data_IF_414084637106
#
_entry.id   IF_414084637106
#
_cell.length_a   1.000
_cell.length_b   1.000
_cell.length_c   1.000
_cell.angle_alpha   90.00
_cell.angle_beta   90.00
_cell.angle_gamma   90.00
#
_symmetry.space_group_name_H-M   'P 1'
#
loop_
_entity.id
_entity.type
_entity.pdbx_description
1 polymer ?
#
# COMPACT_ATOMS: atom_id res chain seq x y z
N UNK A 1 -30.05 -67.97 19.92
CA UNK A 1 -28.54 -67.47 19.71
C UNK A 1 -28.76 -66.01 19.52
N UNK A 2 -28.53 -65.10 19.91
CA UNK A 2 -28.20 -63.82 20.06
C UNK A 2 -26.91 -62.80 18.94
N UNK A 3 -27.62 -62.83 17.67
CA UNK A 3 -26.86 -61.67 16.69
C UNK A 3 -26.45 -60.23 17.28
N UNK A 4 -24.82 -60.46 17.26
CA UNK A 4 -24.33 -59.45 17.81
C UNK A 4 -24.29 -58.28 16.82
N UNK A 5 -24.51 -57.11 17.63
CA UNK A 5 -24.55 -55.87 16.56
C UNK A 5 -23.29 -55.17 15.88
N UNK A 6 -23.41 -54.19 14.46
CA UNK A 6 -22.28 -54.29 13.66
C UNK A 6 -21.24 -53.13 14.51
N UNK A 7 -19.78 -53.29 14.86
CA UNK A 7 -18.94 -52.22 14.84
C UNK A 7 -18.89 -51.08 14.58
N UNK A 8 -19.43 -50.04 15.33
CA UNK A 8 -19.08 -48.46 15.05
C UNK A 8 -17.42 -48.02 14.78
N UNK A 9 -17.53 -48.21 13.73
CA UNK A 9 -15.84 -47.51 13.14
C UNK A 9 -15.88 -46.21 13.29
N UNK A 10 -15.81 -45.39 14.94
CA UNK A 10 -15.44 -43.45 14.64
C UNK A 10 -13.99 -43.69 13.96
N UNK A 11 -14.24 -43.00 12.51
CA UNK A 11 -13.75 -42.35 11.90
C UNK A 11 -13.13 -40.99 12.55
N UNK A 12 -11.97 -40.69 13.29
CA UNK A 12 -11.63 -39.98 13.95
C UNK A 12 -11.60 -38.70 12.65
N UNK A 13 -12.07 -37.46 12.73
CA UNK A 13 -11.56 -36.36 11.56
C UNK A 13 -10.29 -36.51 11.63
N UNK A 14 -9.26 -35.58 10.65
CA UNK A 14 -7.64 -35.27 10.51
C UNK A 14 -7.83 -34.72 11.36
N UNK A 15 -6.89 -34.48 12.40
CA UNK A 15 -6.41 -32.80 13.19
C UNK A 15 -6.44 -31.96 12.41
N UNK A 16 -6.95 -30.65 13.17
CA UNK A 16 -6.81 -29.36 12.44
C UNK A 16 -5.39 -28.92 12.19
N UNK A 17 -5.04 -28.85 11.24
CA UNK A 17 -3.94 -28.05 11.08
C UNK A 17 -3.32 -27.19 11.77
N UNK A 18 -2.11 -27.04 12.53
CA UNK A 18 -1.81 -25.63 13.76
C UNK A 18 -1.77 -24.56 13.27
N UNK A 19 -2.54 -23.32 13.91
CA UNK A 19 -2.39 -22.10 13.68
C UNK A 19 -0.63 -21.70 13.89
N UNK A 20 0.35 -22.08 12.97
CA UNK A 20 1.43 -21.31 12.42
C UNK A 20 0.84 -20.15 11.30
N UNK A 21 1.79 -18.88 11.39
CA UNK A 21 1.71 -18.59 10.08
C UNK A 21 2.01 -19.63 9.18
N UNK A 22 1.09 -19.70 7.83
CA UNK A 22 1.67 -20.52 7.24
C UNK A 22 2.38 -20.42 6.03
N UNK A 23 3.29 -20.59 5.26
CA UNK A 23 4.19 -20.74 4.32
C UNK A 23 4.08 -19.75 2.83
N UNK A 24 2.72 -18.97 2.88
CA UNK A 24 2.06 -18.33 2.09
C UNK A 24 2.83 -16.93 2.84
N UNK A 25 3.49 -16.79 3.80
CA UNK A 25 3.58 -14.94 3.86
C UNK A 25 5.34 -15.09 3.55
N UNK A 26 6.33 -15.96 3.50
CA UNK A 26 7.46 -16.08 3.12
C UNK A 26 8.33 -15.12 2.57
N UNK A 27 7.32 -15.24 0.96
CA UNK A 27 7.90 -14.26 -0.23
C UNK A 27 7.48 -12.44 0.47
N UNK A 28 6.96 -12.50 0.75
CA UNK A 28 6.31 -10.83 1.00
C UNK A 28 6.92 -10.37 2.25
N UNK A 29 7.56 -11.46 2.83
CA UNK A 29 8.45 -10.94 4.57
C UNK A 29 10.01 -10.85 4.09
N UNK A 30 10.31 -11.59 2.77
CA UNK A 30 12.03 -12.00 2.00
C UNK A 30 11.43 -10.66 1.39
N UNK A 31 10.46 -10.03 0.55
CA UNK A 31 10.81 -8.82 -0.36
C UNK A 31 10.57 -7.78 0.18
N UNK A 32 9.78 -7.78 1.78
CA UNK A 32 9.65 -6.56 2.94
C UNK A 32 11.47 -6.38 3.65
N UNK A 33 11.46 -7.21 3.53
CA UNK A 33 13.07 -7.17 4.39
C UNK A 33 13.93 -6.54 3.59
N UNK A 34 14.09 -7.25 2.22
CA UNK A 34 15.04 -6.58 1.24
C UNK A 34 14.69 -5.34 0.87
N UNK A 35 13.68 -5.10 0.94
CA UNK A 35 13.27 -3.66 0.48
C UNK A 35 13.38 -2.64 1.66
N UNK A 36 13.55 -3.02 3.17
CA UNK A 36 14.03 -2.27 4.25
C UNK A 36 15.34 -2.20 3.76
N UNK A 37 16.27 -2.99 3.86
CA UNK A 37 17.60 -3.48 3.78
C UNK A 37 18.39 -2.33 2.79
N UNK A 38 17.57 -2.61 1.36
CA UNK A 38 17.63 -1.82 0.28
C UNK A 38 17.79 -0.05 0.87
N UNK A 39 16.51 0.44 1.47
CA UNK A 39 16.50 1.25 1.68
C UNK A 39 17.36 2.28 2.84
N UNK A 40 17.67 1.08 3.53
CA UNK A 40 18.99 1.89 4.56
C UNK A 40 20.20 2.00 3.69
N UNK A 41 20.40 0.95 2.91
CA UNK A 41 21.78 0.76 2.51
C UNK A 41 21.67 2.49 1.15
N UNK A 42 20.83 2.90 0.47
CA UNK A 42 20.78 4.49 0.14
C UNK A 42 20.51 5.27 1.40
N UNK A 43 20.63 5.24 2.38
CA UNK A 43 20.61 6.29 3.52
C UNK A 43 19.73 6.62 4.21
N UNK A 44 18.39 5.93 3.57
CA UNK A 44 17.24 6.35 4.64
C UNK A 44 17.49 6.28 5.83
N UNK A 45 17.13 7.25 6.51
CA UNK A 45 17.54 7.18 8.39
C UNK A 45 16.33 5.81 8.72
N UNK A 46 16.32 5.16 10.10
CA UNK A 46 15.54 4.34 9.77
C UNK A 46 14.42 4.92 10.76
N UNK A 47 14.41 5.82 11.49
CA UNK A 47 13.42 7.16 11.58
C UNK A 47 12.07 7.43 10.58
N UNK A 48 12.68 7.74 10.12
CA UNK A 48 11.51 8.39 8.94
C UNK A 48 11.39 6.76 7.70
N UNK A 49 11.90 5.57 7.99
CA UNK A 49 11.42 4.54 7.09
C UNK A 49 10.45 4.14 8.19
N UNK A 50 10.56 4.20 9.26
CA UNK A 50 9.55 3.93 10.13
C UNK A 50 8.45 4.43 10.56
N UNK A 51 8.58 5.89 10.51
CA UNK A 51 7.73 6.92 10.37
C UNK A 51 6.67 6.51 9.30
N UNK A 52 7.11 6.55 8.29
CA UNK A 52 6.47 6.17 6.49
C UNK A 52 6.00 5.27 6.63
N UNK A 53 6.10 4.11 7.02
CA UNK A 53 5.94 2.70 6.77
C UNK A 53 4.46 2.85 8.02
N UNK A 54 4.68 3.63 8.92
CA UNK A 54 3.45 3.68 9.68
C UNK A 54 2.52 4.28 9.17
N UNK A 55 2.92 5.59 8.73
CA UNK A 55 2.10 6.43 8.47
C UNK A 55 1.24 5.79 7.28
N UNK A 56 2.17 4.96 6.16
CA UNK A 56 1.26 4.70 4.74
C UNK A 56 0.36 3.28 5.33
N UNK A 57 1.02 2.65 6.44
CA UNK A 57 0.47 1.47 7.02
C UNK A 57 -1.32 1.77 7.29
N UNK A 58 -1.11 2.61 8.67
CA UNK A 58 -2.09 2.96 9.71
C UNK A 58 -2.89 4.57 9.02
N UNK A 59 -2.32 5.66 8.40
CA UNK A 59 -2.51 6.51 8.11
C UNK A 59 -3.79 6.41 6.71
N UNK A 60 -3.03 5.33 5.53
CA UNK A 60 -3.84 4.84 4.23
C UNK A 60 -4.10 4.21 4.08
N UNK A 61 -3.12 3.00 4.16
CA UNK A 61 -3.61 1.43 3.69
C UNK A 61 -4.97 1.04 4.36
N UNK A 62 -4.16 1.33 6.21
CA UNK A 62 -5.26 0.82 6.74
C UNK A 62 -7.33 1.11 7.06
N UNK A 63 -7.42 2.61 6.27
CA UNK A 63 -8.49 3.22 6.85
C UNK A 63 -8.85 2.98 4.92
N UNK A 64 -7.95 2.78 4.42
CA UNK A 64 -8.54 2.66 2.48
C UNK A 64 -8.85 1.54 2.75
N UNK A 65 -8.86 0.51 3.42
CA UNK A 65 -8.54 -1.08 3.19
C UNK A 65 -10.47 -1.07 3.56
N UNK A 66 -10.61 -0.83 5.10
CA UNK A 66 -11.90 -0.55 6.03
C UNK A 66 -12.48 -0.24 5.11
N UNK A 67 -12.85 1.28 4.23
CA UNK A 67 -13.88 1.72 3.41
C UNK A 67 -13.85 0.73 1.81
N UNK A 68 -12.49 0.20 1.62
CA UNK A 68 -12.72 -0.77 0.31
C UNK A 68 -13.63 -1.99 0.98
N UNK A 69 -13.68 -2.80 1.69
CA UNK A 69 -14.10 -3.71 2.13
C UNK A 69 -15.59 -3.60 3.07
N UNK A 70 -16.15 -2.60 3.51
CA UNK A 70 -17.58 -1.78 3.54
C UNK A 70 -17.77 -1.63 2.51
N UNK A 71 -17.42 -1.07 1.34
CA UNK A 71 -18.09 -0.84 -0.24
C UNK A 71 -18.26 -2.35 -0.63
N UNK A 72 -17.74 -3.43 -1.08
CA UNK A 72 -17.44 -4.39 -1.80
C UNK A 72 -17.87 -5.18 -0.97
N UNK A 73 -17.92 -5.32 0.11
CA UNK A 73 -18.04 -6.96 1.33
C UNK A 73 -16.54 -7.52 1.02
N UNK A 74 -15.57 -7.02 0.74
CA UNK A 74 -14.32 -7.38 0.50
C UNK A 74 -13.84 -8.45 -0.44
N UNK A 75 -12.19 -8.09 -0.59
CA UNK A 75 -11.67 -9.18 -1.99
C UNK A 75 -11.76 -10.49 -1.59
N UNK A 76 -11.41 -11.14 -2.74
CA UNK A 76 -11.22 -12.70 -3.06
C UNK A 76 -9.77 -12.68 -1.78
N UNK A 77 -8.77 -12.42 -2.07
CA UNK A 77 -7.78 -12.18 -1.38
C UNK A 77 -7.15 -10.98 -0.53
N UNK A 78 -6.23 -11.51 0.31
CA UNK A 78 -5.64 -10.53 1.71
C UNK A 78 -5.15 -9.03 0.70
N UNK A 79 -4.38 -9.95 -0.04
CA UNK A 79 -3.45 -8.63 -1.53
C UNK A 79 -4.30 -7.98 -1.34
N UNK A 80 -5.30 -8.37 -2.57
CA UNK A 80 -6.33 -7.48 -2.93
C UNK A 80 -7.21 -6.25 -2.15
N UNK A 81 -6.87 -6.91 -0.80
CA UNK A 81 -7.95 -5.90 -0.19
C UNK A 81 -6.68 -4.85 0.27
N UNK A 82 -6.04 -5.27 0.79
CA UNK A 82 -4.71 -4.33 0.60
C UNK A 82 -4.18 -3.41 -0.15
N UNK A 83 -4.15 -3.99 -0.94
CA UNK A 83 -3.74 -3.19 -2.02
C UNK A 83 -4.97 -1.90 -3.12
N UNK A 84 -5.98 -2.41 -3.15
CA UNK A 84 -7.21 -1.62 -3.44
C UNK A 84 -7.14 -0.24 -2.45
N UNK A 85 -7.19 -1.33 -1.12
CA UNK A 85 -7.38 -0.65 0.11
C UNK A 85 -6.45 0.62 -0.02
N UNK A 86 -4.76 0.54 -0.21
CA UNK A 86 -4.13 2.00 -0.27
C UNK A 86 -4.23 2.39 -1.31
N UNK A 87 -4.70 2.16 -2.52
CA UNK A 87 -4.90 2.80 -3.73
C UNK A 87 -6.18 3.84 -3.27
N UNK A 88 -7.60 3.40 -2.43
CA UNK A 88 -8.61 4.20 -2.06
C UNK A 88 -7.96 5.52 -0.83
N UNK A 89 -7.29 4.70 0.20
CA UNK A 89 -6.67 5.54 0.57
C UNK A 89 -5.71 7.03 0.35
N UNK A 90 -4.69 6.59 -0.55
CA UNK A 90 -4.40 7.85 -1.07
C UNK A 90 -5.36 8.86 -2.01
N UNK A 91 -6.23 7.98 -2.66
CA UNK A 91 -7.35 9.03 -3.29
C UNK A 91 -7.94 9.60 -2.60
N UNK A 92 -8.31 9.14 -1.13
CA UNK A 92 -9.09 9.74 -0.22
C UNK A 92 -7.77 10.56 0.74
N UNK A 93 -6.45 10.77 0.71
CA UNK A 93 -5.42 11.11 1.37
C UNK A 93 -5.77 12.84 0.44
N UNK A 94 -5.17 12.72 -0.90
CA UNK A 94 -5.03 13.98 -1.88
C UNK A 94 -6.26 14.35 -1.36
N UNK A 95 -7.80 14.24 -1.88
CA UNK A 95 -8.52 14.73 -1.69
C UNK A 95 -8.96 15.58 -0.52
N UNK A 96 -8.85 15.08 0.55
CA UNK A 96 -8.50 15.68 1.98
C UNK A 96 -7.55 16.83 2.05
N UNK A 97 -6.24 16.51 1.66
CA UNK A 97 -5.31 17.76 1.57
C UNK A 97 -5.45 18.86 0.97
N UNK A 98 -5.50 18.64 -0.11
CA UNK A 98 -6.31 19.91 -0.95
C UNK A 98 -7.09 21.12 -0.51
N UNK A 99 -8.21 20.58 0.51
CA UNK A 99 -9.10 21.68 0.74
C UNK A 99 -8.15 21.91 2.63
N UNK A 100 -7.84 21.09 3.25
CA UNK A 100 -7.08 21.31 4.15
C UNK A 100 -5.89 22.30 4.07
N UNK A 101 -5.10 21.60 3.11
CA UNK A 101 -4.07 22.93 2.55
C UNK A 101 -4.54 24.50 2.66
N UNK A 102 -5.38 24.58 1.50
CA UNK A 102 -6.08 25.98 1.04
C UNK A 102 -6.83 26.48 2.21
N UNK A 103 -7.41 26.08 3.33
CA UNK A 103 -7.72 26.54 4.57
C UNK A 103 -6.38 26.73 5.54
N UNK A 104 -5.22 26.68 5.40
CA UNK A 104 -3.97 26.73 6.11
C UNK A 104 -4.06 26.10 7.09
N UNK A 105 -4.23 24.92 7.28
CA UNK A 105 -4.92 23.66 8.14
C UNK A 105 -3.77 22.43 7.30
N UNK A 106 -2.86 21.95 7.03
CA UNK A 106 -2.21 21.24 6.12
C UNK A 106 -2.52 19.62 7.16
N UNK A 107 -2.90 19.86 8.29
CA UNK A 107 -3.05 18.35 9.39
C UNK A 107 -4.17 17.91 9.65
N UNK A 108 -5.10 18.52 8.72
CA UNK A 108 -6.27 18.46 8.27
C UNK A 108 -6.78 17.04 7.41
N UNK A 109 -5.47 16.87 6.87
CA UNK A 109 -5.32 15.41 6.06
C UNK A 109 -5.58 14.26 6.82
N UNK A 110 -5.60 14.12 7.81
CA UNK A 110 -5.31 13.30 9.14
C UNK A 110 -7.40 13.25 9.61
N UNK A 111 -8.00 14.15 9.56
CA UNK A 111 -9.70 14.17 9.58
C UNK A 111 -10.34 12.66 9.46
N UNK A 112 -9.77 12.63 8.18
CA UNK A 112 -10.64 11.38 7.31
C UNK A 112 -10.39 10.26 8.17
N UNK A 113 -9.08 10.05 7.78
CA UNK A 113 -8.46 8.28 8.43
C UNK A 113 -8.73 8.52 9.73
N UNK A 114 -8.66 9.12 10.44
CA UNK A 114 -9.23 9.00 12.22
C UNK A 114 -10.48 8.65 12.57
N UNK A 115 -11.46 9.35 11.43
CA UNK A 115 -12.47 9.35 11.42
C UNK A 115 -12.95 8.34 10.92
N UNK A 116 -12.69 7.10 9.78
CA UNK A 116 -12.70 5.95 9.30
C UNK A 116 -12.61 5.38 10.64
N UNK A 117 -11.07 5.09 11.17
CA UNK A 117 -10.81 4.08 12.40
C UNK A 117 -12.09 4.20 13.24
N UNK A 118 -12.20 5.17 14.14
CA UNK A 118 -12.81 5.56 15.38
C UNK A 118 -14.48 5.42 14.85
N UNK A 119 -15.29 5.28 13.92
CA UNK A 119 -16.02 4.27 13.66
C UNK A 119 -16.37 3.24 12.92
N UNK A 120 -15.22 2.64 12.87
CA UNK A 120 -15.28 1.17 12.65
C UNK A 120 -14.98 0.74 13.88
N UNK A 121 -14.30 1.61 15.34
CA UNK A 121 -14.03 0.81 16.59
C UNK A 121 -15.60 1.01 16.81
N UNK A 122 -15.71 2.30 17.08
CA UNK A 122 -17.10 2.48 17.76
C UNK A 122 -18.29 1.98 17.31
N UNK A 123 -18.55 1.31 16.03
CA UNK A 123 -19.67 0.74 15.41
C UNK A 123 -19.42 -0.70 15.38
N UNK A 124 -20.26 -1.74 16.38
CA UNK A 124 -20.29 -3.10 16.36
C UNK A 124 -20.55 -3.60 15.03
N UNK A 125 -21.84 -3.46 14.28
CA UNK A 125 -21.45 -3.58 12.87
C UNK A 125 -20.39 -3.69 12.02
N UNK A 126 -19.73 -2.69 12.09
CA UNK A 126 -18.35 -2.35 11.18
C UNK A 126 -17.14 -3.34 11.68
N UNK A 127 -17.28 -3.85 12.73
CA UNK A 127 -16.26 -4.74 13.59
C UNK A 127 -15.95 -5.76 12.25
N UNK A 128 -17.24 -6.59 11.52
CA UNK A 128 -17.18 -7.66 10.40
C UNK A 128 -16.01 -7.42 9.83
N UNK A 129 -15.87 -5.90 9.35
CA UNK A 129 -14.95 -5.87 8.67
C UNK A 129 -13.41 -5.34 8.34
N UNK A 130 -12.99 -5.82 9.64
CA UNK A 130 -11.89 -5.66 10.48
C UNK A 130 -11.39 -6.87 9.93
N UNK A 131 -12.20 -8.15 9.78
CA UNK A 131 -11.50 -9.54 9.25
C UNK A 131 -12.35 -9.38 8.14
N UNK A 132 -11.13 -10.33 7.20
CA UNK A 132 -11.34 -10.48 5.69
C UNK A 132 -12.93 -11.13 5.32
N UNK A 133 -13.28 -11.22 4.38
CA UNK A 133 -14.17 -12.00 3.76
C UNK A 133 -14.62 -13.46 4.21
N UNK A 134 -15.29 -14.48 5.08
CA UNK A 134 -15.04 -15.84 4.87
C UNK A 134 -14.68 -16.32 3.95
N UNK A 135 -14.01 -17.37 3.68
CA UNK A 135 -13.49 -18.27 2.94
C UNK A 135 -12.48 -17.62 1.32
N UNK A 136 -12.04 -17.03 1.97
CA UNK A 136 -11.23 -16.17 0.78
C UNK A 136 -10.28 -17.31 0.20
N UNK A 137 -9.75 -16.76 -0.92
CA UNK A 137 -9.27 -17.61 -1.96
C UNK A 137 -7.63 -17.84 -1.74
N UNK A 138 -7.19 -18.73 -1.45
CA UNK A 138 -5.63 -18.75 -1.26
C UNK A 138 -4.87 -18.17 -2.46
N UNK A 139 -3.65 -17.43 -2.40
CA UNK A 139 -3.18 -17.19 -3.86
C UNK A 139 -2.19 -18.66 -3.59
N UNK A 140 -1.93 -19.47 -4.76
CA UNK A 140 -1.22 -20.64 -4.77
C UNK A 140 0.10 -20.51 -4.68
N UNK A 141 0.94 -20.98 -3.93
CA UNK A 141 2.47 -20.46 -3.51
C UNK A 141 3.36 -20.11 -4.09
N UNK A 142 3.23 -20.36 -5.72
CA UNK A 142 4.09 -20.47 -6.60
C UNK A 142 3.68 -18.64 -6.99
N UNK A 143 2.56 -18.34 -7.44
CA UNK A 143 2.27 -16.91 -7.56
C UNK A 143 2.50 -16.08 -6.88
N UNK A 144 2.67 -16.51 -5.75
CA UNK A 144 3.00 -15.40 -3.83
C UNK A 144 4.11 -15.04 -4.33
N UNK A 145 5.42 -16.36 -4.79
CA UNK A 145 6.51 -15.73 -5.26
C UNK A 145 6.67 -15.52 -6.42
N UNK A 146 6.18 -15.53 -7.64
CA UNK A 146 6.27 -14.90 -8.85
C UNK A 146 6.07 -13.44 -8.29
N UNK A 147 4.49 -12.61 -7.84
CA UNK A 147 4.60 -11.70 -7.31
C UNK A 147 5.19 -11.16 -6.58
N UNK A 148 6.27 -11.77 -5.69
CA UNK A 148 7.03 -11.15 -5.18
C UNK A 148 8.64 -10.79 -5.71
N UNK A 149 8.77 -11.83 -6.65
CA UNK A 149 9.69 -11.45 -7.18
C UNK A 149 9.82 -10.74 -8.44
N UNK A 150 8.85 -10.25 -9.14
CA UNK A 150 8.16 -9.31 -9.93
C UNK A 150 8.18 -7.83 -8.81
N UNK A 151 7.91 -8.09 -7.42
CA UNK A 151 7.95 -6.33 -6.75
C UNK A 151 9.52 -6.64 -6.54
N UNK A 152 10.09 -7.53 -6.50
CA UNK A 152 11.67 -7.49 -5.70
C UNK A 152 12.65 -6.86 -7.16
N UNK A 153 12.63 -7.52 -8.01
CA UNK A 153 12.59 -6.90 -9.26
C UNK A 153 12.60 -5.50 -9.45
N UNK A 154 11.25 -5.08 -9.25
CA UNK A 154 10.88 -3.64 -9.58
C UNK A 154 11.64 -2.73 -8.64
N UNK A 155 11.80 -3.26 -6.90
CA UNK A 155 12.53 -3.15 -5.73
C UNK A 155 14.11 -2.32 -6.00
N UNK A 156 14.63 -3.58 -6.99
CA UNK A 156 16.01 -3.58 -7.01
C UNK A 156 16.27 -2.54 -8.39
N UNK A 157 15.59 -2.47 -9.29
CA UNK A 157 15.47 -1.44 -10.55
C UNK A 157 14.89 -0.17 -9.88
N UNK A 158 13.89 0.14 -8.60
CA UNK A 158 14.22 1.70 -8.45
C UNK A 158 15.56 1.92 -7.61
N UNK A 159 16.43 0.91 -6.74
CA UNK A 159 17.11 1.21 -6.21
C UNK A 159 18.43 1.79 -6.70
N UNK A 160 18.65 0.74 -8.20
CA UNK A 160 19.81 0.94 -9.03
C UNK A 160 19.62 2.15 -10.04
N UNK A 161 18.50 2.67 -10.58
CA UNK A 161 18.03 3.51 -11.64
C UNK A 161 17.88 4.96 -10.79
N UNK A 162 17.28 4.81 -9.41
CA UNK A 162 16.62 6.42 -8.94
C UNK A 162 17.39 6.34 -7.32
N UNK A 163 17.47 5.62 -6.91
CA UNK A 163 17.72 5.61 -5.31
C UNK A 163 19.38 5.42 -4.72
N UNK A 164 19.89 5.03 -5.17
CA UNK A 164 21.31 4.80 -5.11
C UNK A 164 22.24 6.44 -5.18
N UNK A 165 21.73 6.61 -6.65
CA UNK A 165 22.30 7.80 -7.06
C UNK A 165 22.16 9.45 -5.93
N UNK A 166 23.25 10.15 -5.49
CA UNK A 166 23.31 11.33 -4.91
C UNK A 166 22.75 12.35 -5.50
N UNK A 167 21.53 13.38 -4.56
CA UNK A 167 21.36 14.42 -5.56
C UNK A 167 21.32 15.12 -6.26
N UNK A 168 22.88 15.05 -7.05
CA UNK A 168 23.85 16.32 -7.42
C UNK A 168 23.48 15.79 -8.97
N UNK A 169 24.01 14.55 -8.80
CA UNK A 169 24.26 13.11 -10.30
C UNK A 169 22.75 12.70 -10.56
N UNK A 170 21.66 12.72 -9.74
CA UNK A 170 20.09 12.12 -10.34
C UNK A 170 19.76 12.85 -11.41
N UNK A 171 18.57 11.85 -11.64
CA UNK A 171 17.83 12.15 -13.33
C UNK A 171 16.91 13.39 -13.18
N UNK A 172 17.51 14.39 -14.36
CA UNK A 172 17.26 15.63 -15.02
C UNK A 172 15.68 16.25 -14.27
N UNK A 173 14.87 15.33 -13.98
CA UNK A 173 13.70 15.68 -13.44
C UNK A 173 13.30 15.67 -12.27
N UNK A 174 14.15 15.31 -11.72
CA UNK A 174 14.34 14.81 -9.81
C UNK A 174 14.03 16.28 -9.13
N UNK A 175 14.97 17.27 -9.60
CA UNK A 175 14.84 18.38 -9.03
C UNK A 175 13.34 19.31 -9.47
N UNK A 176 13.34 19.06 -10.53
CA UNK A 176 11.85 19.08 -10.97
C UNK A 176 10.80 18.72 -9.91
N UNK A 177 10.57 17.53 -9.50
CA UNK A 177 9.62 16.45 -8.69
C UNK A 177 9.59 17.65 -7.40
N UNK A 178 10.68 17.47 -6.99
CA UNK A 178 11.29 18.29 -5.90
C UNK A 178 10.69 19.65 -5.59
N UNK A 179 10.50 20.54 -5.92
CA UNK A 179 10.10 21.99 -6.67
C UNK A 179 8.79 21.87 -6.35
N UNK A 180 8.25 20.92 -7.09
CA UNK A 180 6.55 20.31 -7.27
C UNK A 180 6.35 20.09 -5.72
N UNK A 181 6.90 19.22 -5.07
CA UNK A 181 6.02 18.99 -4.21
C UNK A 181 6.27 19.97 -2.64
N UNK A 182 7.51 20.95 -2.97
CA UNK A 182 7.80 22.17 -2.13
C UNK A 182 6.69 23.23 -2.30
N UNK A 183 6.06 23.49 -3.73
CA UNK A 183 4.99 24.29 -3.88
C UNK A 183 3.63 23.73 -3.59
N UNK A 184 3.42 22.33 -3.70
CA UNK A 184 2.10 22.24 -3.47
C UNK A 184 1.75 21.80 -1.48
N UNK A 185 2.99 22.16 -0.83
CA UNK A 185 3.49 21.94 0.17
C UNK A 185 2.71 23.67 0.96
N UNK A 186 3.35 24.15 0.53
CA UNK A 186 3.31 26.10 0.64
C UNK A 186 1.99 26.69 -0.19
N UNK A 187 1.65 25.75 -1.54
CA UNK A 187 0.64 27.19 -1.98
C UNK A 187 -0.59 26.30 -2.47
N UNK A 188 -1.48 26.80 -2.55
CA UNK A 188 -2.87 25.84 -3.25
C UNK A 188 -3.75 27.04 -3.77
N UNK A 189 -3.66 27.56 -4.84
CA UNK A 189 -3.93 26.50 -6.24
C UNK A 189 -1.89 26.29 -6.21
N UNK A 190 -1.10 25.53 -6.86
CA UNK A 190 0.03 25.27 -7.47
C UNK A 190 -0.03 26.37 -8.28
N UNK A 191 1.25 26.11 -8.30
CA UNK A 191 2.05 27.47 -9.70
C UNK A 191 3.14 26.48 -10.01
N UNK A 192 3.83 26.40 -11.22
CA UNK A 192 5.12 26.26 -11.94
C UNK A 192 5.88 27.38 -11.31
N UNK A 193 7.23 26.58 -10.62
CA UNK A 193 8.11 27.73 -10.32
C UNK A 193 8.87 28.00 -11.29
N UNK A 194 9.34 27.36 -12.18
CA UNK A 194 9.95 27.34 -13.46
C UNK A 194 9.59 28.11 -14.93
N UNK A 195 8.32 28.39 -14.69
CA UNK A 195 7.65 29.28 -15.43
C UNK A 195 6.55 30.76 -15.00
N UNK A 196 7.44 31.46 -14.66
CA UNK A 196 6.96 32.73 -13.76
C UNK A 196 5.83 32.83 -13.27
N UNK A 197 5.35 31.29 -12.46
CA UNK A 197 4.34 31.34 -11.30
C UNK A 197 3.08 30.99 -12.30
N UNK A 198 3.21 29.94 -13.60
CA UNK A 198 1.74 30.23 -14.08
C UNK A 198 1.33 28.47 -13.30
N UNK A 199 -0.34 28.90 -14.08
CA UNK A 199 -0.54 27.73 -12.67
C UNK A 199 -0.10 25.59 -13.10
N UNK A 200 0.02 25.34 -12.39
CA UNK A 200 0.07 23.82 -12.30
C UNK A 200 -1.10 23.49 -12.45
N UNK A 201 -1.75 23.14 -13.74
CA UNK A 201 -3.12 22.19 -13.98
C UNK A 201 -3.07 21.62 -14.31
N UNK A 202 -2.20 20.37 -13.97
CA UNK A 202 -1.99 18.73 -14.04
C UNK A 202 -0.87 18.11 -13.68
N UNK A 203 -1.01 16.75 -13.50
CA UNK A 203 -0.37 16.23 -12.75
C UNK A 203 0.32 16.07 -11.43
N UNK A 204 -0.55 17.24 -10.47
CA UNK A 204 0.20 17.78 -8.85
C UNK A 204 -0.77 16.41 -8.38
N UNK A 205 -1.52 15.58 -8.17
CA UNK A 205 -1.87 14.53 -6.94
C UNK A 205 -0.86 13.42 -6.21
N UNK A 206 0.33 14.01 -7.09
CA UNK A 206 1.32 12.81 -6.36
C UNK A 206 1.82 13.52 -5.72
N UNK A 207 2.43 14.91 -6.22
CA UNK A 207 3.15 15.80 -5.10
C UNK A 207 1.98 16.38 -3.97
N UNK A 208 0.81 16.84 -3.77
CA UNK A 208 0.20 16.46 -3.02
C UNK A 208 0.21 15.20 -1.84
N UNK A 209 0.12 14.07 -2.20
CA UNK A 209 0.18 13.01 -1.33
C UNK A 209 1.97 13.39 -0.49
N UNK A 210 2.98 13.63 -1.15
CA UNK A 210 4.20 13.70 -0.99
C UNK A 210 4.29 15.10 -0.19
N UNK A 211 3.12 15.90 -0.01
CA UNK A 211 3.20 17.29 0.37
C UNK A 211 2.58 16.83 2.37
N UNK A 212 1.52 16.26 1.75
CA UNK A 212 0.75 15.61 3.26
C UNK A 212 1.67 14.99 3.82
N UNK A 213 2.09 13.79 3.22
CA UNK A 213 3.13 12.28 3.90
C UNK A 213 4.17 13.14 4.82
N UNK A 214 5.28 14.35 4.30
CA UNK A 214 6.13 15.31 4.75
C UNK A 214 5.07 16.12 6.07
N UNK A 215 4.34 16.46 5.76
CA UNK A 215 3.39 17.52 7.14
C UNK A 215 3.34 16.12 8.24
N UNK A 216 2.46 15.06 7.85
CA UNK A 216 2.30 14.51 9.00
C UNK A 216 3.68 14.11 9.79
N UNK A 217 4.45 13.13 8.81
CA UNK A 217 5.65 12.57 9.50
C UNK A 217 6.86 13.45 9.33
N UNK A 218 7.41 14.78 9.59
CA UNK A 218 7.89 15.52 9.28
C UNK A 218 9.06 14.91 8.74
N UNK A 219 9.11 14.04 7.38
CA UNK A 219 10.05 13.46 6.54
C UNK A 219 10.41 14.86 5.81
N UNK A 220 11.52 15.01 5.25
CA UNK A 220 12.12 16.15 4.18
C UNK A 220 11.32 15.70 2.92
N UNK A 221 11.08 15.92 2.10
CA UNK A 221 10.38 16.33 0.83
C UNK A 221 11.50 15.88 0.02
N UNK A 222 12.72 15.75 0.18
CA UNK A 222 13.64 15.05 -0.70
C UNK A 222 13.70 13.77 -0.29
N UNK A 223 13.51 13.51 0.79
CA UNK A 223 13.77 11.95 1.14
C UNK A 223 12.38 10.89 0.41
N UNK A 224 11.39 11.82 0.36
CA UNK A 224 9.81 10.97 -0.04
C UNK A 224 10.45 11.13 -1.47
N UNK A 225 10.77 12.02 -2.39
CA UNK A 225 11.06 11.84 -4.27
C UNK A 225 11.84 11.33 -4.12
N UNK A 226 12.90 10.92 -3.50
CA UNK A 226 14.17 10.50 -4.19
C UNK A 226 14.56 9.19 -3.60
N UNK A 227 13.45 8.52 -2.35
CA UNK A 227 13.54 7.73 -1.90
C UNK A 227 12.70 6.45 -1.37
N UNK A 228 11.68 7.53 -1.30
CA UNK A 228 10.28 6.57 -0.60
C UNK A 228 8.67 6.44 -1.92
N UNK A 229 8.40 7.52 -1.91
CA UNK A 229 6.66 7.34 -2.20
C UNK A 229 6.47 6.70 -3.51
N UNK A 230 7.58 6.17 -4.21
CA UNK A 230 7.08 5.22 -5.42
C UNK A 230 6.55 4.16 -5.17
N UNK A 231 7.60 3.51 -3.69
CA UNK A 231 7.16 1.67 -3.90
C UNK A 231 6.25 1.35 -3.30
N UNK A 232 5.08 1.85 -2.35
CA UNK A 232 3.93 1.88 -2.37
C UNK A 232 3.07 1.79 -3.15
N UNK A 233 3.11 2.35 -4.24
CA UNK A 233 2.21 2.83 -5.11
C UNK A 233 2.48 1.42 -6.48
N UNK A 234 3.73 1.20 -6.47
CA UNK A 234 4.36 0.07 -7.05
C UNK A 234 4.13 -1.29 -6.62
N UNK A 235 3.76 -1.70 -6.24
CA UNK A 235 3.53 -2.78 -5.13
C UNK A 235 2.03 -3.11 -5.10
N UNK A 236 1.24 -2.17 -5.13
CA UNK A 236 -0.27 -2.09 -4.91
C UNK A 236 -0.67 -2.20 -6.38
N UNK A 237 0.18 -1.30 -7.38
CA UNK A 237 -0.48 -1.55 -8.91
C UNK A 237 -0.18 -2.81 -9.42
N UNK A 238 1.39 -3.73 -9.04
CA UNK A 238 1.37 -5.21 -9.34
C UNK A 238 0.44 -5.72 -8.81
N UNK A 239 -0.18 -5.11 -7.47
CA UNK A 239 -0.90 -6.59 -7.08
C UNK A 239 -2.23 -6.50 -7.68
N UNK A 240 -2.55 -5.24 -7.96
CA UNK A 240 -3.97 -4.69 -8.56
C UNK A 240 -4.48 -5.46 -10.16
N UNK A 241 -2.93 -4.90 -10.69
CA UNK A 241 -2.87 -5.88 -12.33
C UNK A 241 -2.90 -7.30 -12.42
N UNK A 242 -2.24 -7.98 -11.32
CA UNK A 242 -1.91 -9.58 -11.57
C UNK A 242 -3.77 -9.92 -10.88
N UNK A 243 -4.63 -9.34 -9.74
CA UNK A 243 -5.67 -9.27 -9.15
C UNK A 243 -6.87 -9.25 -10.46
N UNK A 244 -6.81 -7.98 -11.58
CA UNK A 244 -7.38 -8.21 -12.11
C UNK A 244 -7.23 -8.95 -13.32
N UNK A 245 -6.44 -9.40 -14.00
CA UNK A 245 -5.52 -10.12 -14.77
C UNK A 245 -6.10 -11.72 -14.65
N UNK A 246 -6.17 -11.91 -13.27
CA UNK A 246 -6.77 -13.26 -12.47
C UNK A 246 -8.51 -13.44 -12.67
N UNK A 247 -9.02 -11.76 -12.75
CA UNK A 247 -10.56 -12.12 -12.91
C UNK A 247 -10.95 -12.31 -14.28
N UNK A 248 -9.82 -11.18 -15.62
CA UNK A 248 -10.41 -11.60 -16.38
C UNK A 248 -10.09 -12.92 -17.32
N UNK A 249 -8.44 -13.43 -16.83
CA UNK A 249 -8.75 -14.48 -17.31
C UNK A 249 -9.13 -16.08 -16.71
N UNK A 250 -9.57 -15.79 -15.52
CA UNK A 250 -10.07 -16.75 -14.50
C UNK A 250 -9.52 -17.86 -13.96
N UNK A 251 -7.99 -17.75 -13.84
CA UNK A 251 -7.10 -18.25 -13.29
C UNK A 251 -5.72 -17.52 -12.87
N UNK A 252 -5.16 -17.80 -11.93
CA UNK A 252 -3.66 -17.44 -11.46
C UNK A 252 -3.03 -17.32 -12.66
N UNK A 253 -2.61 -18.20 -13.27
CA UNK A 253 -1.44 -17.91 -14.77
C UNK A 253 -1.89 -17.14 -15.42
N UNK A 254 -3.06 -16.27 -15.58
CA UNK A 254 -3.11 -15.13 -16.49
C UNK A 254 -3.17 -13.90 -15.41
N UNK A 255 -3.22 -13.61 -13.87
CA UNK A 255 -2.74 -12.89 -13.16
C UNK A 255 -1.18 -12.47 -13.03
N UNK A 256 -0.82 -14.00 -13.03
CA UNK A 256 0.79 -13.71 -13.20
C UNK A 256 1.66 -13.26 -14.66
N UNK A 257 1.04 -13.31 -15.96
CA UNK A 257 1.27 -12.88 -16.88
C UNK A 257 0.91 -11.92 -17.13
N UNK A 258 0.09 -11.13 -16.42
CA UNK A 258 0.05 -9.40 -16.58
C UNK A 258 0.58 -8.77 -15.92
N UNK A 259 1.61 -9.21 -15.55
CA UNK A 259 2.69 -8.12 -14.27
C UNK A 259 4.04 -9.03 -14.95
#
# INVERSE_FOLDING_TARGET
MTLAAPESTHVRPPGSPGRGPGPGWAPALLVSAGTVAALMWCGVPARDLAAFAAYVGAGVALPGTLVWRALTGGGRTLAEDLAAGLALGYAVEVLAYIPARAAGLPLLVLVPPVAVVCAFLCVPRLWRHWRGAPGRERVPGWCAWALAAVVGYLVAWCVISLYRHPVSSAYVDMPYHLALVGEVKHHVPPTLPSVLGERLSYHWFVYADMAATSWVTGIEPVTLVYRLSTLPMTVAMVVLVAVLGRRLGGRWGAGIAAV
#
